data_IF_053978445470
#
_entry.id   IF_053978445470
#
_cell.length_a   1.000
_cell.length_b   1.000
_cell.length_c   1.000
_cell.angle_alpha   90.00
_cell.angle_beta   90.00
_cell.angle_gamma   90.00
#
_symmetry.space_group_name_H-M   'P 1'
#
loop_
_entity.id
_entity.type
_entity.pdbx_description
1 polymer ?
#
# COMPACT_ATOMS: atom_id res chain seq x y z
N UNK A 1 16.18 37.92 -34.82
CA UNK A 1 16.56 36.88 -33.78
C UNK A 1 15.72 35.31 -33.85
N UNK A 2 16.16 34.70 -34.01
CA UNK A 2 15.47 33.38 -34.13
C UNK A 2 16.15 32.19 -33.14
N UNK A 3 16.90 32.55 -31.88
CA UNK A 3 17.71 32.07 -30.89
C UNK A 3 17.27 31.51 -29.79
N UNK A 4 15.86 31.98 -29.90
CA UNK A 4 15.47 31.79 -28.36
C UNK A 4 14.67 30.80 -27.98
N UNK A 5 14.08 30.00 -29.00
CA UNK A 5 13.47 28.71 -28.88
C UNK A 5 13.71 27.95 -28.37
N UNK A 6 14.98 27.05 -28.77
CA UNK A 6 15.71 25.99 -28.18
C UNK A 6 16.14 25.94 -26.98
N UNK A 7 16.56 27.27 -26.22
CA UNK A 7 16.75 27.25 -25.00
C UNK A 7 15.81 27.33 -24.21
N UNK A 8 14.60 27.82 -24.45
CA UNK A 8 13.09 27.80 -23.62
C UNK A 8 13.12 26.24 -23.49
N UNK A 9 12.95 25.49 -24.12
CA UNK A 9 12.72 23.61 -24.69
C UNK A 9 13.54 23.15 -23.99
N UNK A 10 14.93 23.86 -23.71
CA UNK A 10 15.83 22.87 -22.60
C UNK A 10 15.89 23.45 -21.12
N UNK A 11 15.55 24.51 -21.11
CA UNK A 11 15.00 24.74 -19.74
C UNK A 11 13.57 24.43 -18.72
N UNK A 12 12.76 24.47 -20.09
CA UNK A 12 10.91 23.37 -19.31
C UNK A 12 11.67 22.07 -19.54
N UNK A 13 12.37 21.23 -19.85
CA UNK A 13 12.94 20.08 -19.60
C UNK A 13 13.48 20.02 -18.55
N UNK A 14 14.25 20.62 -18.17
CA UNK A 14 15.66 20.07 -17.03
C UNK A 14 14.00 20.55 -15.83
N UNK A 15 13.43 21.95 -15.65
CA UNK A 15 12.53 22.31 -14.70
C UNK A 15 11.37 20.33 -14.81
N UNK A 16 11.19 20.13 -15.63
CA UNK A 16 10.26 19.07 -15.39
C UNK A 16 10.91 17.60 -14.80
N UNK A 17 12.13 17.31 -15.02
CA UNK A 17 13.01 16.26 -14.51
C UNK A 17 13.02 17.09 -13.20
N UNK A 18 13.32 17.78 -12.45
CA UNK A 18 13.68 18.26 -11.19
C UNK A 18 12.11 18.16 -10.96
N UNK A 19 11.25 18.47 -10.96
CA UNK A 19 9.86 17.97 -10.29
C UNK A 19 9.27 16.55 -10.20
N UNK A 20 9.62 15.84 -11.23
CA UNK A 20 9.97 14.49 -11.30
C UNK A 20 10.58 13.93 -10.04
N UNK A 21 12.00 14.66 -9.79
CA UNK A 21 12.80 14.22 -8.50
C UNK A 21 12.02 14.54 -7.47
N UNK A 22 11.50 15.69 -7.38
CA UNK A 22 10.81 16.48 -6.03
C UNK A 22 9.49 15.70 -5.82
N UNK A 23 8.94 14.67 -6.36
CA UNK A 23 7.60 13.96 -6.07
C UNK A 23 8.08 12.64 -6.33
N UNK A 24 9.37 11.79 -5.94
CA UNK A 24 9.79 10.99 -5.81
C UNK A 24 10.43 11.39 -4.20
N UNK A 25 11.15 12.69 -4.01
CA UNK A 25 11.77 12.98 -2.28
C UNK A 25 10.33 12.92 -1.50
N UNK A 26 9.21 13.22 -2.14
CA UNK A 26 8.20 13.44 -1.22
C UNK A 26 7.62 12.31 -1.02
N UNK A 27 7.25 11.11 -2.17
CA UNK A 27 6.95 9.79 -1.53
C UNK A 27 8.10 9.18 -0.84
N UNK A 28 9.30 9.15 -0.63
CA UNK A 28 10.28 8.57 -0.17
C UNK A 28 9.83 8.79 1.60
N UNK A 29 9.44 10.52 1.42
CA UNK A 29 9.23 10.91 3.03
C UNK A 29 7.47 10.61 3.32
N UNK A 30 6.70 10.59 2.85
CA UNK A 30 5.47 9.70 3.31
C UNK A 30 5.77 8.41 3.41
N UNK A 31 6.81 7.53 2.73
CA UNK A 31 6.84 5.77 3.04
C UNK A 31 7.55 5.96 4.34
N UNK A 32 8.60 7.16 4.28
CA UNK A 32 9.44 6.94 5.68
C UNK A 32 8.21 7.50 7.20
N UNK A 33 7.27 8.11 7.05
CA UNK A 33 6.22 8.63 7.92
C UNK A 33 5.56 7.47 8.13
N UNK A 34 4.71 6.82 7.08
CA UNK A 34 4.04 5.20 7.35
C UNK A 34 4.67 4.58 7.96
N UNK A 35 6.58 4.16 8.01
CA UNK A 35 7.14 3.51 8.52
C UNK A 35 7.12 3.53 10.11
N UNK A 36 7.27 4.87 10.61
CA UNK A 36 7.54 5.85 11.52
C UNK A 36 5.95 5.15 12.26
N UNK A 37 4.84 5.12 11.77
CA UNK A 37 3.73 5.39 12.14
C UNK A 37 3.58 3.63 12.66
N UNK A 38 4.01 3.20 11.88
CA UNK A 38 3.93 1.22 12.65
C UNK A 38 4.50 1.04 13.75
N UNK A 39 5.84 1.89 13.95
CA UNK A 39 6.47 1.36 15.24
C UNK A 39 6.11 2.08 16.32
N UNK A 40 5.40 3.27 16.13
CA UNK A 40 4.98 4.46 17.15
C UNK A 40 3.04 3.51 17.36
N UNK A 41 2.90 3.60 16.42
CA UNK A 41 1.43 3.01 16.82
C UNK A 41 1.09 1.77 17.35
N UNK A 42 2.18 0.81 16.76
CA UNK A 42 2.26 -0.60 17.81
C UNK A 42 2.68 -0.31 19.50
N UNK A 43 3.37 0.68 19.42
CA UNK A 43 4.35 0.75 21.30
C UNK A 43 3.30 1.58 21.99
N UNK A 44 2.61 2.49 21.25
CA UNK A 44 1.56 3.46 21.93
C UNK A 44 -0.03 1.69 22.30
N UNK A 45 -0.15 1.09 21.61
CA UNK A 45 -0.78 -0.17 22.02
C UNK A 45 -0.38 -0.93 23.03
N UNK A 46 0.72 -1.43 22.70
CA UNK A 46 1.36 -2.64 24.04
C UNK A 46 1.79 -1.77 25.11
N UNK A 47 2.18 -0.52 25.08
CA UNK A 47 2.46 -0.11 26.33
C UNK A 47 1.21 0.92 27.08
N UNK A 48 -0.15 0.32 26.15
CA UNK A 48 -0.88 1.21 27.00
C UNK A 48 -1.26 2.79 27.02
N UNK A 49 -0.28 3.19 26.16
CA UNK A 49 -0.26 4.56 26.15
C UNK A 49 -1.61 5.65 25.18
N UNK A 50 -1.97 5.85 26.28
CA UNK A 50 -3.06 7.00 25.52
C UNK A 50 -3.22 8.21 24.78
N UNK A 51 -2.19 8.54 25.55
CA UNK A 51 -1.86 9.72 25.13
C UNK A 51 -0.45 9.55 23.62
N UNK A 52 0.39 8.76 23.94
CA UNK A 52 0.75 8.70 22.69
C UNK A 52 -0.22 7.88 21.11
N UNK A 53 -1.57 7.14 21.24
CA UNK A 53 -2.09 6.46 20.83
C UNK A 53 -2.93 7.99 20.16
N UNK A 54 -3.04 8.80 20.79
CA UNK A 54 -3.65 9.74 20.13
C UNK A 54 -3.24 11.16 19.41
N UNK A 55 -1.73 11.37 20.21
CA UNK A 55 -0.83 11.69 19.14
C UNK A 55 -0.67 11.45 17.59
N UNK A 56 -0.74 10.00 17.55
CA UNK A 56 -0.62 9.21 16.12
C UNK A 56 -1.87 9.56 15.75
N UNK A 57 -2.99 9.41 16.20
CA UNK A 57 -4.49 9.76 15.20
C UNK A 57 -4.18 11.20 14.85
N UNK A 58 -4.03 12.12 15.79
CA UNK A 58 -3.87 13.60 15.26
C UNK A 58 -2.64 14.08 14.47
N UNK A 59 -1.51 13.14 14.19
CA UNK A 59 -0.46 13.31 13.11
C UNK A 59 -0.99 12.95 11.97
N UNK A 60 -2.05 11.79 11.62
CA UNK A 60 -2.48 11.39 10.50
C UNK A 60 -2.95 12.39 9.29
N UNK A 61 -3.24 13.36 9.74
CA UNK A 61 -3.47 14.56 9.39
C UNK A 61 -2.23 15.35 8.03
N UNK A 62 -1.23 15.07 8.35
CA UNK A 62 0.02 15.38 8.12
C UNK A 62 0.09 14.38 6.90
N UNK A 63 -0.03 13.09 7.23
CA UNK A 63 0.41 11.74 5.80
C UNK A 63 -0.86 12.49 4.87
N UNK A 64 -2.22 12.38 5.12
CA UNK A 64 -2.71 12.70 3.92
C UNK A 64 -3.26 14.26 3.29
N UNK A 65 -2.09 15.05 4.06
CA UNK A 65 -1.90 16.58 3.38
C UNK A 65 -0.87 16.31 2.77
N UNK A 66 0.29 15.68 3.01
CA UNK A 66 1.55 15.07 1.96
C UNK A 66 0.85 14.26 1.01
N UNK A 67 0.02 13.15 1.01
CA UNK A 67 -0.61 12.43 -0.15
C UNK A 67 -1.82 13.53 -1.13
N UNK A 68 -1.73 14.23 -0.48
CA UNK A 68 -3.04 15.36 -1.27
C UNK A 68 -2.09 16.03 -2.04
N UNK A 69 -1.05 16.55 -1.44
CA UNK A 69 0.18 17.36 -2.34
C UNK A 69 1.04 16.72 -3.58
N UNK A 70 1.09 15.38 -3.34
CA UNK A 70 1.71 13.93 -4.21
C UNK A 70 0.63 14.49 -5.30
N UNK A 71 -0.65 13.82 -4.76
CA UNK A 71 -1.62 13.68 -5.89
C UNK A 71 -1.69 14.92 -7.04
N UNK A 72 -1.64 16.55 -6.36
CA UNK A 72 -1.94 17.74 -7.08
C UNK A 72 -0.40 17.97 -7.83
N UNK A 73 0.22 17.15 -7.04
CA UNK A 73 2.01 17.37 -8.27
C UNK A 73 1.55 16.63 -9.04
N UNK A 74 1.11 15.41 -8.80
CA UNK A 74 1.05 14.70 -10.01
C UNK A 74 0.49 15.05 -11.71
N UNK A 75 -1.10 15.44 -10.96
CA UNK A 75 -2.02 16.06 -11.76
C UNK A 75 -1.34 17.40 -12.26
N UNK A 76 -0.47 18.16 -11.65
CA UNK A 76 0.24 19.51 -12.80
C UNK A 76 0.86 18.91 -13.55
N UNK A 77 2.07 18.05 -13.62
CA UNK A 77 2.54 17.43 -14.39
C UNK A 77 2.30 16.57 -15.79
N UNK A 78 1.14 16.01 -15.53
CA UNK A 78 0.55 15.32 -16.51
C UNK A 78 -0.08 16.83 -17.55
N UNK A 79 -1.01 17.56 -16.67
CA UNK A 79 -1.31 18.78 -17.19
C UNK A 79 -0.83 19.35 -18.23
N UNK A 80 0.65 19.88 -17.44
CA UNK A 80 1.36 20.73 -18.05
C UNK A 80 2.58 20.68 -19.53
N UNK A 81 3.15 18.90 -18.96
CA UNK A 81 4.56 18.81 -19.69
C UNK A 81 4.40 17.52 -21.02
N UNK A 82 2.76 16.89 -20.88
CA UNK A 82 2.74 15.77 -21.65
C UNK A 82 3.45 14.84 -21.86
N UNK A 83 3.57 14.09 -20.17
CA UNK A 83 4.90 12.84 -20.12
C UNK A 83 4.90 11.94 -21.15
N UNK A 84 5.87 11.30 -21.77
CA UNK A 84 6.16 10.36 -22.22
C UNK A 84 6.11 9.51 -21.59
N UNK A 85 6.16 8.22 -22.55
CA UNK A 85 5.51 7.00 -21.89
C UNK A 85 6.56 6.34 -20.10
N UNK A 86 7.73 6.05 -19.97
CA UNK A 86 8.26 6.30 -18.73
C UNK A 86 7.63 7.25 -17.59
N UNK A 87 8.11 8.56 -18.05
CA UNK A 87 7.18 9.42 -17.28
C UNK A 87 6.20 9.60 -17.05
N UNK A 88 5.14 9.07 -17.89
CA UNK A 88 3.59 8.64 -17.76
C UNK A 88 3.39 7.69 -16.24
N UNK A 89 3.91 6.73 -16.71
CA UNK A 89 4.14 5.58 -15.92
C UNK A 89 4.73 5.53 -14.51
N UNK A 90 6.39 7.00 -14.42
CA UNK A 90 6.18 7.05 -13.47
C UNK A 90 5.31 7.80 -12.53
N UNK A 91 4.57 8.79 -12.93
CA UNK A 91 3.37 9.70 -12.52
C UNK A 91 2.35 8.72 -11.62
N UNK A 92 1.89 8.14 -12.82
CA UNK A 92 0.81 7.03 -12.64
C UNK A 92 1.39 5.61 -11.35
N UNK A 93 2.24 5.16 -11.41
CA UNK A 93 2.44 4.44 -10.22
C UNK A 93 2.91 5.70 -8.89
N UNK A 94 3.41 7.00 -8.84
CA UNK A 94 3.43 7.18 -7.85
C UNK A 94 2.33 8.01 -7.11
N UNK A 95 1.10 8.27 -7.90
CA UNK A 95 -0.33 8.27 -7.53
C UNK A 95 -0.65 7.07 -6.64
N UNK A 96 -0.62 6.02 -7.09
CA UNK A 96 -1.19 4.67 -6.65
C UNK A 96 -0.25 4.48 -5.00
N UNK A 97 1.12 4.52 -5.37
CA UNK A 97 2.17 4.57 -4.17
C UNK A 97 1.94 5.38 -3.10
N UNK A 98 1.42 6.69 -3.58
CA UNK A 98 1.05 7.40 -2.45
C UNK A 98 -0.08 6.52 -1.94
N UNK A 99 -1.41 6.40 -2.33
CA UNK A 99 -2.46 6.15 -1.88
C UNK A 99 -2.48 4.65 -0.81
N UNK A 100 -1.56 3.81 -1.60
CA UNK A 100 -1.01 2.41 -0.41
C UNK A 100 -0.30 2.96 0.88
N UNK A 101 0.50 3.99 0.58
CA UNK A 101 1.44 4.38 2.01
C UNK A 101 0.13 5.34 3.17
N UNK A 102 -0.64 6.13 2.04
CA UNK A 102 -1.62 6.46 3.45
C UNK A 102 -2.98 5.35 3.92
N UNK A 103 -3.32 4.47 3.13
CA UNK A 103 -4.09 3.12 3.61
C UNK A 103 -3.06 2.92 4.94
N UNK A 104 -2.10 2.53 4.55
CA UNK A 104 -0.70 1.89 5.82
C UNK A 104 -0.92 2.43 6.83
N UNK A 105 -0.58 4.22 7.03
CA UNK A 105 -1.19 4.93 7.94
C UNK A 105 -2.63 4.76 8.85
N UNK A 106 -3.67 4.81 8.26
CA UNK A 106 -5.14 4.83 8.67
C UNK A 106 -5.69 3.61 8.87
N UNK A 107 -4.57 2.26 8.80
CA UNK A 107 -4.78 1.07 9.27
C UNK A 107 -3.97 1.39 10.68
N UNK A 108 -2.82 2.06 10.86
CA UNK A 108 -2.22 2.33 12.07
C UNK A 108 -2.78 2.86 12.83
N UNK A 109 -3.70 3.72 12.61
CA UNK A 109 -4.86 5.09 13.14
C UNK A 109 -5.84 4.00 13.77
N UNK A 110 -6.47 3.24 13.50
CA UNK A 110 -7.38 1.96 13.64
C UNK A 110 -6.64 1.13 14.61
N UNK A 111 -5.38 0.90 14.91
CA UNK A 111 -4.88 0.18 16.11
C UNK A 111 -4.39 1.07 17.36
N UNK A 112 -4.09 2.34 16.62
CA UNK A 112 -4.20 3.05 17.87
C UNK A 112 -5.37 3.55 18.02
N UNK A 113 -6.96 3.80 17.69
CA UNK A 113 -7.96 3.45 18.17
C UNK A 113 -8.24 1.78 19.17
N UNK A 114 -7.80 0.73 18.69
CA UNK A 114 -8.20 -0.26 19.54
C UNK A 114 -7.26 -0.33 20.49
N UNK A 115 -6.06 0.83 21.44
CA UNK A 115 -5.40 0.77 22.15
C UNK A 115 -6.51 1.45 23.39
N UNK A 116 -7.68 2.17 23.03
CA UNK A 116 -8.51 2.68 23.93
C UNK A 116 -9.43 1.52 24.43
N UNK A 117 -10.09 0.70 23.37
CA UNK A 117 -10.94 -0.60 23.27
C UNK A 117 -10.40 -1.30 24.16
N UNK A 118 -8.85 -1.62 24.36
CA UNK A 118 -8.53 -2.74 24.88
C UNK A 118 -7.26 -1.92 26.57
N UNK A 119 -8.03 -1.11 26.50
CA UNK A 119 -7.01 -0.69 27.85
C UNK A 119 -6.83 -1.18 28.79
N UNK A 120 -8.14 -1.62 29.15
CA UNK A 120 -8.32 -2.36 30.83
C UNK A 120 -8.00 -3.76 30.26
N UNK A 121 -7.60 -4.78 29.10
CA UNK A 121 -7.47 -6.20 28.57
C UNK A 121 -5.85 -5.99 28.81
N UNK A 122 -5.81 -7.37 29.41
CA UNK A 122 -4.60 -8.02 29.44
C UNK A 122 -4.03 -9.16 28.32
N UNK A 123 -3.21 -8.48 27.61
CA UNK A 123 -2.70 -9.03 26.59
C UNK A 123 -1.80 -10.12 26.91
N UNK A 124 -2.13 -11.62 26.58
CA UNK A 124 -1.14 -12.79 26.65
C UNK A 124 0.16 -12.16 26.74
N UNK A 125 1.25 -12.31 27.14
CA UNK A 125 2.82 -12.14 26.49
C UNK A 125 3.15 -13.26 25.35
N UNK A 126 2.75 -14.16 24.67
CA UNK A 126 3.23 -15.09 23.64
C UNK A 126 2.43 -13.85 22.58
N UNK A 127 1.02 -13.55 22.56
CA UNK A 127 0.20 -12.77 22.27
C UNK A 127 0.86 -11.59 21.48
N UNK A 128 1.21 -10.38 23.26
CA UNK A 128 2.15 -9.47 22.68
C UNK A 128 3.44 -9.65 21.74
N UNK A 129 3.92 -10.84 22.00
CA UNK A 129 5.52 -11.04 21.30
C UNK A 129 4.82 -11.16 19.97
N UNK A 130 3.94 -11.41 19.42
CA UNK A 130 3.76 -11.75 18.11
C UNK A 130 3.11 -10.47 17.18
N UNK A 131 2.18 -9.72 18.33
CA UNK A 131 2.17 -7.78 17.40
C UNK A 131 3.47 -7.36 17.50
N UNK A 132 4.55 -7.31 18.46
CA UNK A 132 5.81 -6.92 18.41
C UNK A 132 6.50 -7.62 16.59
N UNK A 133 6.51 -8.84 16.46
CA UNK A 133 6.48 -9.43 15.52
C UNK A 133 6.47 -9.38 13.89
N UNK A 134 4.89 -9.16 14.19
CA UNK A 134 4.00 -8.49 12.96
C UNK A 134 4.40 -7.18 12.23
N UNK A 135 4.80 -6.08 13.38
CA UNK A 135 4.99 -4.93 13.42
C UNK A 135 6.51 -5.09 12.73
N UNK A 136 7.58 -5.27 13.39
CA UNK A 136 8.43 -5.41 12.84
C UNK A 136 8.64 -5.86 11.23
N UNK A 137 8.01 -6.71 10.64
CA UNK A 137 7.82 -7.87 9.76
C UNK A 137 7.14 -6.22 8.69
N UNK A 138 6.09 -5.72 9.12
CA UNK A 138 5.25 -5.04 7.98
C UNK A 138 5.90 -3.59 7.91
N UNK A 139 6.43 -3.14 8.99
CA UNK A 139 7.50 -1.99 9.00
C UNK A 139 8.86 -2.40 7.95
N UNK A 140 9.37 -3.35 7.70
CA UNK A 140 10.61 -3.91 6.81
C UNK A 140 10.09 -4.18 5.69
N UNK A 141 8.70 -4.51 5.23
CA UNK A 141 8.33 -5.11 4.42
C UNK A 141 7.78 -3.35 3.32
N UNK A 142 7.26 -2.63 4.51
CA UNK A 142 6.66 -1.01 3.70
C UNK A 142 8.22 -0.43 3.40
N UNK A 143 8.86 -0.88 4.28
CA UNK A 143 10.92 -0.02 3.91
C UNK A 143 11.12 -0.61 2.63
N UNK A 144 11.20 -2.03 2.85
CA UNK A 144 11.52 -2.48 1.16
C UNK A 144 10.79 -2.29 -0.13
N UNK A 145 9.90 -1.95 0.17
CA UNK A 145 8.93 -1.84 -1.06
C UNK A 145 9.05 0.11 -1.16
N UNK A 146 9.51 0.44 -0.16
CA UNK A 146 9.91 2.08 -0.36
C UNK A 146 11.20 1.94 -1.60
N UNK A 147 12.25 1.63 -0.31
CA UNK A 147 13.74 1.53 -0.95
C UNK A 147 13.61 1.08 -3.09
N UNK A 148 13.17 -0.11 -2.86
CA UNK A 148 12.76 0.01 -4.20
C UNK A 148 12.31 0.77 -5.52
N UNK A 149 10.59 1.27 -5.00
CA UNK A 149 10.53 2.26 -5.27
C UNK A 149 11.64 3.46 -5.79
N UNK A 150 12.25 3.92 -4.58
CA UNK A 150 13.64 5.13 -4.52
C UNK A 150 14.35 5.05 -5.67
N UNK A 151 15.18 3.54 -5.82
CA UNK A 151 16.35 2.91 -6.56
C UNK A 151 15.84 2.44 -7.95
N UNK A 152 14.33 2.33 -8.11
CA UNK A 152 13.65 1.50 -9.48
C UNK A 152 13.75 -0.06 -9.68
N UNK A 153 14.06 -0.62 -8.29
CA UNK A 153 14.65 -1.86 -8.43
C UNK A 153 13.45 -2.52 -8.77
N UNK A 154 13.45 -3.27 -9.76
CA UNK A 154 12.14 -4.13 -9.73
C UNK A 154 12.49 -5.88 -9.44
N UNK A 155 14.01 -6.49 -9.07
CA UNK A 155 14.01 -7.39 -8.54
C UNK A 155 13.51 -7.66 -7.05
N UNK A 156 14.48 -6.12 -6.37
CA UNK A 156 13.48 -6.17 -4.62
C UNK A 156 12.10 -6.32 -5.16
N UNK A 157 11.41 -5.35 -6.01
CA UNK A 157 10.00 -5.35 -5.75
C UNK A 157 9.28 -6.66 -6.10
N UNK A 158 9.67 -7.46 -7.22
CA UNK A 158 9.21 -8.46 -7.63
C UNK A 158 9.85 -9.43 -6.44
N UNK A 159 10.40 -9.58 -5.22
CA UNK A 159 10.73 -10.50 -4.36
C UNK A 159 9.72 -10.25 -3.26
N UNK A 160 8.71 -8.64 -3.17
CA UNK A 160 8.11 -8.79 -2.09
C UNK A 160 6.95 -9.43 -1.69
N UNK A 161 6.30 -10.22 -2.69
CA UNK A 161 5.32 -11.10 -2.14
C UNK A 161 5.94 -12.22 -1.92
N UNK A 162 6.88 -12.74 -1.87
CA UNK A 162 7.57 -13.71 -1.32
C UNK A 162 8.49 -13.53 -0.02
N UNK A 163 8.49 -12.38 0.06
CA UNK A 163 8.85 -11.62 1.54
C UNK A 163 7.63 -11.50 2.50
N UNK A 164 6.62 -11.14 2.40
CA UNK A 164 5.01 -11.31 2.56
C UNK A 164 4.52 -12.58 3.15
N UNK A 165 5.25 -13.48 2.62
CA UNK A 165 5.06 -15.16 3.42
C UNK A 165 4.93 -14.96 5.04
N UNK A 166 6.25 -14.63 5.48
CA UNK A 166 6.68 -14.13 6.63
C UNK A 166 5.34 -13.97 7.59
N UNK A 167 5.10 -12.63 6.97
CA UNK A 167 3.92 -11.80 8.28
C UNK A 167 2.43 -12.68 7.64
N UNK A 168 2.58 -13.46 7.01
CA UNK A 168 1.33 -14.44 6.69
C UNK A 168 1.03 -15.40 7.73
N UNK A 169 2.65 -16.15 8.24
CA UNK A 169 2.58 -17.33 9.07
C UNK A 169 2.75 -16.76 10.33
N UNK A 170 3.37 -15.16 10.38
CA UNK A 170 3.12 -14.57 11.60
C UNK A 170 1.48 -14.26 12.10
N UNK A 171 1.08 -14.09 11.30
CA UNK A 171 -0.43 -13.44 11.03
C UNK A 171 -1.17 -15.32 11.85
N UNK A 172 -0.74 -15.97 11.03
CA UNK A 172 -1.68 -17.38 11.21
C UNK A 172 -1.36 -17.91 12.65
N UNK A 173 0.34 -17.70 13.08
CA UNK A 173 0.02 -17.70 14.78
C UNK A 173 -0.19 -17.00 15.56
N UNK A 174 -0.47 -15.98 15.20
CA UNK A 174 -1.69 -14.93 16.13
C UNK A 174 -2.22 -15.52 16.40
N UNK A 175 -3.09 -15.53 15.29
CA UNK A 175 -4.49 -15.65 14.94
C UNK A 175 -4.87 -17.19 16.65
N UNK A 176 -4.21 -18.32 16.12
CA UNK A 176 -4.17 -19.31 17.04
C UNK A 176 -3.50 -19.06 18.60
N UNK A 177 -2.73 -18.54 18.64
CA UNK A 177 -2.31 -17.98 20.00
C UNK A 177 -3.56 -17.23 20.87
N UNK A 178 -4.35 -15.91 20.06
CA UNK A 178 -5.22 -15.22 20.36
C UNK A 178 -6.59 -16.23 20.52
N UNK A 179 -6.92 -17.23 20.18
CA UNK A 179 -8.21 -18.40 20.44
C UNK A 179 -7.73 -19.25 21.73
N UNK A 180 -6.06 -19.72 21.85
CA UNK A 180 -5.84 -20.48 22.88
C UNK A 180 -5.97 -20.01 23.58
N UNK A 181 -5.41 -18.13 24.01
CA UNK A 181 -5.74 -17.72 25.44
C UNK A 181 -6.80 -17.34 25.84
N UNK A 182 -7.46 -17.17 25.02
CA UNK A 182 -8.99 -16.19 25.37
C UNK A 182 -9.99 -17.22 26.02
N UNK A 183 -10.35 -17.52 26.96
CA UNK A 183 -11.33 -18.49 27.43
C UNK A 183 -12.62 -17.71 26.95
N UNK A 184 -13.32 -18.54 26.60
CA UNK A 184 -14.90 -18.73 25.71
C UNK A 184 -15.54 -18.54 26.81
N UNK A 185 -15.42 -18.67 27.78
CA UNK A 185 -16.58 -18.52 29.28
C UNK A 185 -17.01 -17.35 29.77
N UNK A 186 -16.40 -15.86 29.10
CA UNK A 186 -16.78 -14.67 29.60
C UNK A 186 -17.23 -13.58 28.34
N UNK A 187 -17.93 -12.70 28.89
CA UNK A 187 -18.42 -11.38 27.60
C UNK A 187 -16.97 -10.69 27.55
N UNK A 188 -16.47 -10.13 28.18
CA UNK A 188 -15.09 -9.61 27.85
C UNK A 188 -13.63 -10.72 27.18
N UNK A 189 -13.54 -11.71 27.42
CA UNK A 189 -12.73 -12.56 27.03
C UNK A 189 -12.97 -12.17 25.14
N UNK A 190 -14.28 -12.91 24.95
CA UNK A 190 -14.83 -12.50 23.28
C UNK A 190 -14.71 -11.24 22.76
N UNK A 191 -14.65 -10.41 23.79
CA UNK A 191 -14.36 -8.87 23.18
C UNK A 191 -13.26 -8.68 22.49
N UNK A 192 -12.21 -8.81 23.47
CA UNK A 192 -10.66 -9.03 23.46
C UNK A 192 -10.04 -9.40 22.44
N UNK A 193 -10.66 -11.10 22.02
CA UNK A 193 -10.28 -12.00 21.17
C UNK A 193 -10.68 -11.52 19.70
N UNK A 194 -12.15 -10.50 19.55
CA UNK A 194 -12.60 -9.95 18.59
C UNK A 194 -11.24 -8.86 18.22
N UNK A 195 -11.02 -7.66 18.89
CA UNK A 195 -10.13 -6.64 18.81
C UNK A 195 -8.21 -7.12 18.01
N UNK A 196 -8.29 -8.21 19.00
CA UNK A 196 -7.05 -8.91 18.37
C UNK A 196 -7.02 -9.07 17.33
N UNK A 197 -8.09 -9.97 17.03
CA UNK A 197 -8.06 -10.64 15.81
C UNK A 197 -8.15 -9.21 14.60
N UNK A 198 -9.31 -8.77 14.53
CA UNK A 198 -8.76 -7.16 13.77
C UNK A 198 -7.53 -6.61 13.45
N UNK A 199 -6.73 -6.54 14.97
CA UNK A 199 -5.56 -6.06 14.71
C UNK A 199 -4.49 -7.07 14.03
N UNK A 200 -4.11 -8.28 14.14
CA UNK A 200 -4.02 -9.02 13.47
C UNK A 200 -4.03 -8.82 11.84
N UNK A 201 -5.38 -9.03 11.52
CA UNK A 201 -5.91 -8.55 10.00
C UNK A 201 -5.44 -7.08 9.35
N UNK A 202 -5.07 -6.12 10.49
CA UNK A 202 -4.74 -4.68 10.13
C UNK A 202 -2.74 -4.41 9.52
N UNK A 203 -2.32 -5.43 10.36
CA UNK A 203 -0.84 -6.19 10.04
C UNK A 203 -0.73 -6.72 8.59
N UNK A 204 -1.43 -7.27 8.47
CA UNK A 204 -2.11 -8.84 6.88
C UNK A 204 -1.72 -7.49 5.40
N UNK A 205 -3.36 -6.69 6.42
CA UNK A 205 -3.32 -5.51 5.10
C UNK A 205 -2.31 -4.59 4.58
N UNK A 206 -1.22 -4.59 6.29
CA UNK A 206 -0.22 -3.29 5.49
C UNK A 206 0.60 -4.17 4.91
N UNK A 207 1.34 -5.43 4.81
CA UNK A 207 2.03 -6.22 4.06
C UNK A 207 1.45 -6.27 2.67
N UNK A 208 0.36 -6.60 2.61
CA UNK A 208 -0.70 -6.21 1.27
C UNK A 208 -0.29 -5.20 0.78
N UNK A 209 -0.35 -4.05 1.19
CA UNK A 209 -0.01 -2.54 0.89
C UNK A 209 1.10 -2.77 0.32
N UNK A 210 1.98 -3.15 0.90
CA UNK A 210 3.15 -3.19 0.41
C UNK A 210 3.57 -3.79 -0.96
N UNK A 211 3.32 -5.13 -0.76
CA UNK A 211 3.09 -5.72 -2.13
C UNK A 211 2.86 -5.37 -3.09
N UNK A 212 1.39 -4.77 -2.98
CA UNK A 212 1.07 -3.76 -4.25
C UNK A 212 1.97 -2.41 -4.33
N UNK A 213 2.52 -2.29 -3.42
CA UNK A 213 3.31 -1.03 -3.89
C UNK A 213 4.78 -1.54 -4.85
N UNK A 214 5.33 -2.89 -4.35
CA UNK A 214 6.19 -3.51 -5.53
C UNK A 214 6.04 -3.74 -7.09
N UNK A 215 4.52 -3.66 -6.83
CA UNK A 215 3.68 -4.60 -8.33
C UNK A 215 3.60 -3.30 -9.25
N UNK A 216 3.66 -1.82 -8.38
CA UNK A 216 3.51 -0.77 -9.19
C UNK A 216 4.91 -0.22 -9.04
N UNK A 217 5.87 -0.61 -8.88
CA UNK A 217 7.37 -0.26 -8.69
C UNK A 217 7.59 -1.29 -10.12
N UNK A 218 7.50 -2.44 -10.11
CA UNK A 218 8.24 -3.69 -11.27
C UNK A 218 6.80 -3.07 -12.60
N UNK A 219 5.98 -2.57 -12.27
CA UNK A 219 5.28 -1.74 -13.66
C UNK A 219 6.27 -0.39 -14.24
N UNK A 220 6.37 0.67 -13.11
CA UNK A 220 6.41 1.78 -13.41
C UNK A 220 7.91 0.97 -14.49
N UNK A 221 9.13 0.13 -14.11
CA UNK A 221 10.29 -0.12 -14.65
C UNK A 221 10.07 -0.86 -16.13
N UNK A 222 9.22 -1.53 -15.90
CA UNK A 222 8.45 -2.73 -17.45
C UNK A 222 7.78 -2.00 -17.95
N UNK A 223 6.70 -1.83 -17.50
CA UNK A 223 5.58 -1.35 -17.85
C UNK A 223 4.35 -2.70 -18.50
N UNK A 224 4.68 -3.82 -16.96
CA UNK A 224 3.69 -4.74 -17.45
C UNK A 224 3.60 -4.80 -16.49
N UNK A 225 2.11 -5.25 -15.91
CA UNK A 225 1.27 -5.19 -14.58
C UNK A 225 0.45 -6.94 -14.59
N UNK A 226 0.61 -7.78 -13.83
CA UNK A 226 -0.35 -8.67 -13.91
C UNK A 226 -1.44 -8.80 -13.80
N UNK A 227 -2.21 -7.78 -13.49
CA UNK A 227 -3.43 -7.55 -13.80
C UNK A 227 -3.87 -7.27 -15.24
N UNK A 228 -3.13 -6.78 -16.65
CA UNK A 228 -2.61 -6.81 -17.98
C UNK A 228 -2.56 -8.45 -18.63
N UNK A 229 -2.29 -9.54 -18.02
CA UNK A 229 -2.55 -10.99 -18.02
C UNK A 229 -3.88 -11.50 -17.78
N UNK A 230 -4.57 -10.30 -16.80
CA UNK A 230 -6.05 -10.70 -16.39
C UNK A 230 -7.54 -10.60 -17.51
N UNK A 231 -6.73 -9.58 -17.93
CA UNK A 231 -7.74 -7.94 -18.93
C UNK A 231 -7.34 -8.62 -20.27
N UNK A 232 -5.60 -9.34 -20.90
CA UNK A 232 -5.77 -10.46 -21.60
C UNK A 232 -6.82 -11.37 -21.78
N UNK A 233 -6.95 -12.24 -20.84
CA UNK A 233 -7.91 -13.33 -21.12
C UNK A 233 -9.27 -12.52 -20.88
N UNK A 234 -9.56 -11.63 -20.47
CA UNK A 234 -11.21 -11.15 -20.56
C UNK A 234 -10.93 -10.93 -21.96
N UNK A 235 -10.37 -10.56 -22.57
CA UNK A 235 -10.66 -9.66 -24.09
C UNK A 235 -10.83 -10.86 -25.02
N UNK A 236 -9.75 -11.94 -24.54
CA UNK A 236 -9.62 -13.34 -25.36
C UNK A 236 -11.15 -14.24 -25.05
N UNK A 237 -11.70 -14.18 -24.31
CA UNK A 237 -12.72 -14.64 -23.86
C UNK A 237 -14.06 -13.81 -24.52
N UNK A 238 -14.39 -12.70 -24.50
CA UNK A 238 -15.17 -11.99 -25.02
C UNK A 238 -15.35 -12.03 -26.55
N UNK A 239 -13.92 -11.81 -27.13
CA UNK A 239 -13.91 -12.46 -28.62
C UNK A 239 -14.21 -13.47 -29.15
N UNK A 240 -13.82 -14.85 -28.07
CA UNK A 240 -14.61 -16.24 -28.12
C UNK A 240 -15.64 -15.96 -28.40
N UNK A 241 -16.53 -15.42 -27.63
CA UNK A 241 -17.90 -15.63 -27.09
C UNK A 241 -18.94 -15.00 -28.25
N UNK A 242 -18.61 -13.94 -28.82
CA UNK A 242 -19.06 -13.20 -29.56
C UNK A 242 -19.04 -14.30 -31.06
N UNK A 243 -18.55 -15.40 -31.66
CA UNK A 243 -18.55 -16.18 -32.85
C UNK A 243 -19.39 -17.30 -32.66
N UNK A 244 -19.89 -17.69 -31.46
CA UNK A 244 -20.96 -19.02 -31.82
C UNK A 244 -22.65 -17.73 -31.96
N UNK A 245 -22.88 -17.10 -32.43
CA UNK A 245 -24.23 -16.77 -32.06
C UNK A 245 -24.65 -16.27 -33.64
N UNK A 246 -24.08 -16.68 -34.78
CA UNK A 246 -24.59 -16.43 -35.96
C UNK A 246 -24.10 -17.69 -36.84
N UNK A 247 -25.46 -18.19 -37.11
CA UNK A 247 -25.80 -19.50 -37.74
C UNK A 247 -26.34 -20.45 -37.45
N UNK A 248 -27.13 -20.52 -37.28
CA UNK A 248 -28.34 -21.36 -38.29
C UNK A 248 -30.15 -21.39 -38.12
N UNK A 249 -30.10 -20.49 -38.89
CA UNK A 249 -31.15 -20.65 -39.46
C UNK A 249 -31.77 -20.39 -41.00
N UNK A 250 -31.97 -21.74 -41.76
CA UNK A 250 -31.94 -21.56 -42.88
C UNK A 250 -33.42 -22.64 -43.08
N UNK A 251 -34.22 -21.96 -43.74
CA UNK A 251 -35.53 -22.57 -43.95
C UNK A 251 -35.40 -23.73 -44.88
N UNK A 252 -36.36 -24.85 -44.46
CA UNK A 252 -36.29 -25.50 -46.06
C UNK A 252 -37.47 -25.35 -46.08
N UNK A 253 -37.54 -25.19 -47.54
CA UNK A 253 -39.03 -25.03 -47.88
C UNK A 253 -40.08 -26.70 -48.67
N UNK A 254 -40.98 -26.21 -48.21
CA UNK A 254 -42.12 -27.68 -48.20
C UNK A 254 -42.40 -29.03 -48.16
#
# INVERSE_FOLDING_TARGET
MPDSEPELDQEHRVEFHSNLGDLRDDIVRLGALAVETIGRGTAALLDRDLHAAQRLIDSDDRIDALTLRIEESCIRLIALQAPMARDLRFIVSSLRVASELERTADLMVNIAKASRRMYDVSIDPKVRSLIEDMSIEAGSLTRRAIDAYATDDEALASALDDIDDTLDDLQTSFIEAVVATQRASSSSGIRAAVQLALIGRYYERIGDHAVNIGERVAYMVTGWLPEHAALARVELRDRQGDTGSSGTFDDEPT
#
